data_IF_717560370334
#
_entry.id   IF_717560370334
#
_cell.length_a   1.000
_cell.length_b   1.000
_cell.length_c   1.000
_cell.angle_alpha   90.00
_cell.angle_beta   90.00
_cell.angle_gamma   90.00
#
_symmetry.space_group_name_H-M   'P 1'
#
loop_
_entity.id
_entity.type
_entity.pdbx_description
1 polymer ?
#
# COMPACT_ATOMS: atom_id res chain seq x y z
N UNK A 1 -7.71 10.12 0.31
CA UNK A 1 -6.88 10.21 1.71
C UNK A 1 -6.19 9.01 1.98
N UNK A 2 -4.59 9.42 2.14
CA UNK A 2 -3.63 8.59 2.04
C UNK A 2 -3.34 8.54 3.94
N UNK A 3 -4.22 6.79 3.80
CA UNK A 3 -4.11 6.20 4.74
C UNK A 3 -2.34 6.24 5.71
N UNK A 4 -2.26 7.35 6.14
CA UNK A 4 -0.81 7.17 7.25
C UNK A 4 -1.04 6.05 8.30
N UNK A 5 -0.51 5.65 8.64
CA UNK A 5 -0.61 4.40 9.69
C UNK A 5 -0.33 5.16 11.02
N UNK A 6 -1.40 5.94 11.37
CA UNK A 6 -1.25 6.39 12.46
C UNK A 6 -0.63 5.58 13.76
N UNK A 7 -1.11 3.99 13.56
CA UNK A 7 -0.78 3.52 15.06
C UNK A 7 0.44 2.37 15.29
N UNK A 8 1.02 2.09 16.27
CA UNK A 8 1.97 1.81 16.49
C UNK A 8 1.80 0.36 16.27
N UNK A 9 2.67 0.25 15.14
CA UNK A 9 2.60 -1.51 15.03
C UNK A 9 3.23 -2.53 16.10
N UNK A 10 2.48 -3.14 16.37
CA UNK A 10 1.77 -4.77 17.07
C UNK A 10 3.64 -5.52 17.23
N UNK A 11 3.34 -6.12 18.13
CA UNK A 11 4.60 -7.05 17.65
C UNK A 11 3.77 -8.44 17.15
N UNK A 12 2.89 -8.56 17.14
CA UNK A 12 2.24 -9.58 15.92
C UNK A 12 2.57 -9.18 14.72
N UNK A 13 1.98 -8.15 14.32
CA UNK A 13 2.13 -7.33 12.88
C UNK A 13 3.51 -6.99 12.52
N UNK A 14 4.69 -6.96 13.38
CA UNK A 14 6.36 -7.08 13.48
C UNK A 14 6.17 -8.74 12.58
N UNK A 15 5.95 -9.80 13.12
CA UNK A 15 6.20 -11.20 13.24
C UNK A 15 6.02 -11.37 11.69
N UNK A 16 4.56 -10.67 11.69
CA UNK A 16 4.28 -11.74 10.19
C UNK A 16 4.20 -10.89 9.51
N UNK A 17 5.00 -9.54 9.31
CA UNK A 17 5.54 -8.74 8.09
C UNK A 17 7.07 -9.49 7.91
N UNK A 18 7.70 -10.07 9.30
CA UNK A 18 8.85 -10.48 9.08
C UNK A 18 9.14 -11.60 8.30
N UNK A 19 7.74 -12.84 8.81
CA UNK A 19 7.72 -13.68 7.63
C UNK A 19 7.19 -14.00 6.35
N UNK A 20 6.49 -12.91 5.77
CA UNK A 20 6.01 -12.27 4.70
C UNK A 20 7.55 -11.84 4.19
N UNK A 21 8.55 -11.04 4.54
CA UNK A 21 9.71 -10.82 3.79
C UNK A 21 10.52 -11.98 3.68
N UNK A 22 10.57 -12.70 4.92
CA UNK A 22 11.76 -14.06 4.82
C UNK A 22 10.98 -14.69 3.60
N UNK A 23 9.83 -15.37 3.46
CA UNK A 23 9.37 -16.21 2.38
C UNK A 23 9.73 -15.80 0.88
N UNK A 24 9.33 -14.25 1.04
CA UNK A 24 9.69 -13.50 -0.25
C UNK A 24 11.28 -13.63 -0.68
N UNK A 25 11.79 -13.54 0.37
CA UNK A 25 13.51 -13.74 0.05
C UNK A 25 14.07 -14.92 -0.27
N UNK A 26 12.95 -16.01 0.24
CA UNK A 26 13.61 -17.15 -0.84
C UNK A 26 12.84 -17.37 -1.75
N UNK A 27 11.29 -16.82 -2.25
CA UNK A 27 11.48 -16.85 -3.23
C UNK A 27 11.91 -16.01 -4.50
N UNK A 28 12.92 -15.09 -3.95
CA UNK A 28 13.84 -14.40 -4.58
C UNK A 28 15.22 -15.73 -4.64
N UNK A 29 15.86 -16.37 -3.98
CA UNK A 29 16.96 -17.29 -4.22
C UNK A 29 16.77 -18.29 -5.34
N UNK A 30 15.28 -18.75 -4.53
CA UNK A 30 15.22 -20.08 -5.37
C UNK A 30 14.32 -20.09 -6.50
N UNK A 31 14.37 -20.09 -7.21
CA UNK A 31 14.09 -20.04 -8.69
C UNK A 31 12.99 -20.94 -9.33
N UNK A 32 12.78 -22.40 -9.07
CA UNK A 32 12.32 -23.44 -8.74
C UNK A 32 11.57 -23.87 -7.69
N UNK A 33 10.40 -24.12 -8.13
CA UNK A 33 8.82 -23.87 -7.32
C UNK A 33 9.10 -25.24 -6.31
N UNK A 34 9.49 -26.12 -6.61
CA UNK A 34 9.40 -27.00 -5.97
C UNK A 34 10.52 -26.74 -4.26
N UNK A 35 11.42 -26.59 -5.04
CA UNK A 35 12.74 -26.16 -3.87
C UNK A 35 12.51 -25.07 -2.88
N UNK A 36 11.89 -24.02 -3.48
CA UNK A 36 11.36 -22.59 -3.09
C UNK A 36 9.68 -23.47 -1.78
N UNK A 37 8.78 -24.42 -2.21
CA UNK A 37 8.40 -24.72 -1.03
C UNK A 37 8.60 -25.51 -0.04
N UNK A 38 9.66 -26.51 0.06
CA UNK A 38 10.10 -27.07 0.57
C UNK A 38 11.09 -26.06 1.62
N UNK A 39 12.01 -25.36 1.34
CA UNK A 39 12.18 -24.23 1.46
C UNK A 39 11.33 -23.45 2.90
N UNK A 40 10.35 -23.20 2.25
CA UNK A 40 9.24 -22.11 2.90
C UNK A 40 8.25 -22.98 3.82
N UNK A 41 8.12 -24.52 3.34
CA UNK A 41 7.25 -24.97 4.59
C UNK A 41 8.91 -25.36 5.76
N UNK A 42 10.30 -25.49 5.87
CA UNK A 42 10.75 -25.19 6.60
C UNK A 42 10.88 -23.72 7.32
N UNK A 43 10.75 -23.05 6.58
CA UNK A 43 10.40 -21.77 7.10
C UNK A 43 9.49 -21.10 8.13
N UNK A 44 8.25 -22.40 7.63
CA UNK A 44 6.77 -21.79 8.61
C UNK A 44 7.32 -23.18 9.72
N UNK A 45 7.83 -23.82 9.78
CA UNK A 45 8.17 -25.20 10.69
C UNK A 45 8.97 -23.80 11.72
N UNK A 46 10.09 -23.61 11.73
CA UNK A 46 10.95 -22.55 12.51
C UNK A 46 10.31 -21.59 13.18
N UNK A 47 8.86 -20.75 12.22
CA UNK A 47 8.37 -19.92 12.92
C UNK A 47 7.14 -20.79 14.14
N UNK A 48 6.56 -21.45 13.93
CA UNK A 48 5.54 -22.14 14.26
C UNK A 48 6.41 -23.20 15.61
N UNK A 49 7.28 -23.40 15.51
CA UNK A 49 7.77 -23.59 16.73
C UNK A 49 8.32 -22.83 18.08
N UNK A 50 8.46 -21.48 17.71
CA UNK A 50 8.51 -20.15 18.46
C UNK A 50 7.23 -19.31 18.45
N UNK A 51 5.93 -20.07 18.09
CA UNK A 51 5.14 -19.56 18.46
C UNK A 51 4.40 -19.08 19.73
N UNK A 52 4.65 -19.78 20.92
CA UNK A 52 4.12 -19.49 22.30
C UNK A 52 4.98 -19.26 23.16
N UNK A 53 6.21 -18.05 22.81
CA UNK A 53 7.24 -17.37 23.46
C UNK A 53 6.91 -16.61 24.62
N UNK A 54 7.22 -16.69 25.28
CA UNK A 54 6.88 -15.35 26.55
C UNK A 54 7.46 -13.76 25.30
N UNK A 55 6.72 -12.27 25.58
CA UNK A 55 6.91 -10.90 25.02
C UNK A 55 8.22 -11.02 24.79
N UNK A 56 8.86 -10.76 25.90
CA UNK A 56 10.44 -10.74 25.93
C UNK A 56 11.79 -11.30 25.10
N UNK A 57 11.69 -13.16 25.00
CA UNK A 57 11.85 -13.86 24.49
C UNK A 57 11.33 -13.84 22.62
N UNK A 58 9.79 -13.05 22.46
CA UNK A 58 9.54 -13.06 21.17
C UNK A 58 10.05 -11.79 20.85
N UNK A 59 10.28 -10.18 21.23
CA UNK A 59 11.30 -9.41 20.68
C UNK A 59 12.54 -10.00 20.67
N UNK A 60 13.20 -10.58 21.58
CA UNK A 60 14.35 -11.27 20.96
C UNK A 60 14.77 -11.55 19.62
N UNK A 61 13.68 -13.27 19.61
CA UNK A 61 13.69 -13.71 18.19
C UNK A 61 13.49 -12.50 17.33
N UNK A 62 12.21 -11.94 17.40
CA UNK A 62 11.77 -11.07 16.36
C UNK A 62 13.42 -10.22 15.62
N UNK A 63 13.82 -9.52 16.70
CA UNK A 63 15.14 -8.74 16.55
C UNK A 63 16.42 -9.85 15.66
N UNK A 64 16.36 -10.77 16.43
CA UNK A 64 17.62 -12.16 15.77
C UNK A 64 16.93 -12.17 14.17
N UNK A 65 15.62 -12.51 14.05
CA UNK A 65 15.50 -12.77 12.81
C UNK A 65 15.13 -11.53 11.75
N UNK A 66 15.22 -10.32 12.27
CA UNK A 66 15.53 -9.62 11.26
C UNK A 66 16.70 -9.32 11.05
N UNK A 67 18.04 -9.28 12.08
CA UNK A 67 19.44 -9.16 11.51
C UNK A 67 19.42 -10.28 10.30
N UNK A 68 19.16 -11.87 10.79
CA UNK A 68 19.18 -12.83 10.19
C UNK A 68 18.62 -12.91 8.42
N UNK A 69 17.60 -12.18 8.67
CA UNK A 69 16.74 -11.24 7.31
C UNK A 69 17.41 -10.35 6.77
N UNK A 70 18.61 -9.84 6.84
CA UNK A 70 19.10 -8.46 6.55
C UNK A 70 20.67 -8.95 5.86
N UNK A 71 21.13 -9.82 6.90
CA UNK A 71 22.13 -10.28 6.07
C UNK A 71 22.34 -11.49 4.98
N UNK A 72 20.89 -12.34 4.95
CA UNK A 72 20.72 -13.05 4.23
C UNK A 72 19.86 -12.84 3.16
N UNK A 73 19.77 -11.38 2.79
CA UNK A 73 18.54 -11.05 1.72
C UNK A 73 19.65 -11.21 0.72
N UNK A 74 18.62 -11.49 -0.47
CA UNK A 74 19.02 -11.61 -2.11
C UNK A 74 19.16 -10.32 -2.40
N UNK A 75 20.71 -9.98 -3.00
CA UNK A 75 21.11 -9.00 -3.76
C UNK A 75 19.74 -8.10 -4.78
N UNK A 76 19.31 -9.02 -5.29
CA UNK A 76 18.25 -8.50 -6.56
C UNK A 76 16.85 -8.93 -5.88
N UNK A 77 16.09 -8.29 -5.11
CA UNK A 77 15.06 -9.18 -4.91
C UNK A 77 13.57 -9.26 -5.88
N UNK A 78 13.18 -10.26 -5.97
CA UNK A 78 11.59 -10.18 -6.76
C UNK A 78 10.70 -9.27 -6.53
N UNK A 79 10.52 -7.88 -7.11
CA UNK A 79 9.47 -7.18 -7.21
C UNK A 79 8.20 -7.69 -8.07
N UNK A 80 6.81 -7.43 -7.61
CA UNK A 80 6.03 -7.20 -8.50
C UNK A 80 6.10 -6.35 -9.33
N UNK A 81 5.58 -6.50 -10.80
CA UNK A 81 5.48 -5.68 -11.85
C UNK A 81 5.02 -3.77 -11.24
N UNK A 82 3.61 -4.05 -10.81
CA UNK A 82 3.32 -2.91 -10.59
C UNK A 82 3.54 -2.37 -8.71
N UNK A 83 4.09 -3.41 -8.34
CA UNK A 83 4.48 -2.78 -6.76
C UNK A 83 5.31 -1.70 -7.22
N UNK A 84 5.50 -0.62 -5.60
CA UNK A 84 7.01 -0.11 -5.96
C UNK A 84 7.95 -0.43 -5.80
N UNK A 85 9.05 -0.53 -7.00
CA UNK A 85 10.25 -0.86 -7.47
C UNK A 85 9.95 -2.01 -8.06
N UNK A 86 9.07 -1.95 -9.06
CA UNK A 86 9.14 -3.15 -9.97
C UNK A 86 8.76 -2.28 -11.20
N UNK A 87 9.39 -2.71 -12.64
CA UNK A 87 9.41 -2.39 -13.56
C UNK A 87 8.19 -1.56 -14.44
N UNK A 88 6.95 -1.66 -13.91
CA UNK A 88 6.13 -0.96 -14.70
C UNK A 88 5.20 -0.31 -13.26
N UNK A 89 5.97 -0.03 -12.47
CA UNK A 89 5.49 1.18 -11.26
C UNK A 89 5.19 2.25 -11.56
N UNK A 90 4.14 2.72 -11.23
CA UNK A 90 4.06 4.12 -12.15
C UNK A 90 4.10 4.59 -13.48
N UNK A 91 4.03 2.93 -14.10
CA UNK A 91 4.10 3.54 -15.84
C UNK A 91 2.74 3.85 -16.26
N UNK A 92 1.45 4.02 -16.02
CA UNK A 92 0.93 4.41 -16.32
C UNK A 92 0.60 5.56 -15.59
N UNK A 93 0.37 7.17 -15.87
CA UNK A 93 0.38 8.31 -14.78
C UNK A 93 -1.40 8.92 -15.16
N UNK A 94 -1.80 8.43 -14.41
CA UNK A 94 -3.85 8.62 -14.57
C UNK A 94 -3.89 10.58 -14.25
N UNK A 95 -3.92 11.46 -15.14
CA UNK A 95 -4.37 12.83 -15.15
C UNK A 95 -5.22 12.85 -14.14
N UNK A 96 -4.91 14.04 -13.28
CA UNK A 96 -5.82 14.27 -12.00
C UNK A 96 -7.53 14.62 -13.14
N UNK A 97 -9.19 14.33 -12.25
CA UNK A 97 -10.19 14.83 -12.87
C UNK A 97 -10.09 15.93 -13.01
N UNK A 98 -9.97 16.71 -12.13
CA UNK A 98 -10.20 18.10 -12.26
C UNK A 98 -9.46 18.90 -13.48
N UNK A 99 -8.35 18.23 -14.15
CA UNK A 99 -7.83 18.73 -15.55
C UNK A 99 -9.27 19.06 -16.55
N UNK A 100 -10.18 18.23 -16.60
CA UNK A 100 -10.63 17.92 -18.09
C UNK A 100 -11.88 19.40 -17.62
N UNK A 101 -11.94 19.94 -16.50
CA UNK A 101 -12.66 21.46 -16.09
C UNK A 101 -11.63 22.56 -16.95
N UNK A 102 -10.87 21.94 -17.45
CA UNK A 102 -9.82 23.77 -18.04
C UNK A 102 -10.56 23.24 -19.60
N UNK A 103 -11.01 22.12 -20.05
CA UNK A 103 -10.85 21.73 -21.28
C UNK A 103 -11.93 23.05 -22.35
N UNK A 104 -11.61 23.03 -23.48
CA UNK A 104 -12.58 23.86 -24.23
C UNK A 104 -13.94 23.59 -24.50
N UNK A 105 -14.91 24.68 -24.47
CA UNK A 105 -16.36 24.26 -24.48
C UNK A 105 -16.59 23.30 -26.08
N UNK A 106 -16.12 23.76 -26.71
CA UNK A 106 -15.63 22.63 -28.13
C UNK A 106 -15.56 21.14 -27.83
N UNK A 107 -14.58 21.20 -27.15
CA UNK A 107 -14.29 20.17 -26.69
C UNK A 107 -14.93 18.83 -25.84
N UNK A 108 -15.77 19.85 -24.92
CA UNK A 108 -16.54 19.30 -24.16
C UNK A 108 -17.82 19.25 -24.59
N UNK A 109 -17.97 19.80 -25.76
CA UNK A 109 -19.23 19.57 -26.73
C UNK A 109 -19.71 18.10 -27.39
N UNK A 110 -17.87 18.24 -27.66
CA UNK A 110 -17.78 16.31 -28.15
C UNK A 110 -18.31 15.33 -27.34
N UNK A 111 -18.34 15.35 -26.03
CA UNK A 111 -18.64 14.34 -25.21
C UNK A 111 -20.15 14.82 -24.65
N UNK A 112 -21.22 15.13 -24.66
CA UNK A 112 -21.87 15.76 -23.95
C UNK A 112 -23.09 15.21 -22.79
N UNK A 113 -23.16 13.20 -22.90
CA UNK A 113 -23.35 12.86 -21.78
C UNK A 113 -22.68 12.55 -20.84
N UNK A 114 -21.24 12.73 -20.76
CA UNK A 114 -20.01 12.30 -19.64
C UNK A 114 -20.38 13.91 -19.03
N UNK A 115 -19.89 14.83 -19.87
CA UNK A 115 -20.11 16.57 -19.17
C UNK A 115 -21.39 16.50 -17.79
N UNK A 116 -22.58 16.12 -18.94
CA UNK A 116 -23.85 16.09 -17.91
C UNK A 116 -23.89 15.56 -16.67
N UNK A 117 -23.20 14.33 -16.99
CA UNK A 117 -23.25 13.37 -15.88
C UNK A 117 -22.21 13.53 -14.94
N UNK A 118 -20.94 14.38 -15.10
CA UNK A 118 -20.39 14.78 -14.29
C UNK A 118 -20.86 16.15 -13.58
N UNK A 119 -21.31 17.19 -14.44
CA UNK A 119 -21.49 18.03 -13.11
C UNK A 119 -22.55 17.27 -12.46
N UNK A 120 -23.56 16.93 -12.45
CA UNK A 120 -24.19 16.08 -11.41
C UNK A 120 -23.49 15.79 -10.46
N UNK A 121 -22.42 14.91 -10.72
CA UNK A 121 -21.63 14.36 -9.71
C UNK A 121 -21.20 15.45 -8.81
N UNK A 122 -20.39 16.37 -9.38
CA UNK A 122 -19.88 17.52 -8.56
C UNK A 122 -20.80 18.00 -7.43
N UNK A 123 -22.18 18.31 -8.16
CA UNK A 123 -22.72 18.89 -7.56
C UNK A 123 -23.23 18.04 -6.19
N UNK A 124 -23.73 16.74 -6.27
CA UNK A 124 -23.54 15.45 -5.15
C UNK A 124 -22.34 14.92 -4.15
N UNK A 125 -21.28 15.78 -4.45
CA UNK A 125 -20.11 16.02 -3.93
C UNK A 125 -19.89 17.66 -3.05
N UNK A 126 -20.22 18.11 -3.38
CA UNK A 126 -20.46 19.43 -2.73
C UNK A 126 -21.69 19.03 -0.98
N UNK A 127 -22.77 18.63 -1.84
CA UNK A 127 -23.81 18.34 -0.71
C UNK A 127 -23.15 17.25 -0.02
N UNK A 128 -22.40 16.43 -0.17
CA UNK A 128 -21.77 15.06 0.58
C UNK A 128 -21.17 15.53 1.53
N UNK A 129 -19.94 16.76 1.05
CA UNK A 129 -18.89 17.27 1.83
C UNK A 129 -19.42 18.67 2.84
N UNK A 130 -20.22 19.01 2.59
CA UNK A 130 -21.40 19.99 3.78
C UNK A 130 -21.83 19.40 4.45
N UNK A 131 -22.22 18.20 3.86
CA UNK A 131 -22.93 16.97 4.80
C UNK A 131 -21.90 15.98 6.27
N UNK A 132 -20.83 16.50 5.83
CA UNK A 132 -20.03 15.71 6.55
C UNK A 132 -19.37 16.47 7.26
N UNK A 133 -18.72 17.50 6.70
CA UNK A 133 -17.92 18.66 7.32
C UNK A 133 -18.63 19.77 7.17
N UNK A 134 -19.82 20.10 7.55
CA UNK A 134 -20.42 21.45 7.46
C UNK A 134 -20.03 22.25 6.47
N UNK A 135 -20.62 23.36 6.39
CA UNK A 135 -19.89 24.95 5.71
C UNK A 135 -18.99 25.34 6.36
N UNK A 136 -17.68 25.75 5.54
CA UNK A 136 -16.67 26.67 5.94
C UNK A 136 -17.34 27.74 6.82
N UNK A 137 -16.61 28.31 7.92
CA UNK A 137 -17.03 29.41 8.92
C UNK A 137 -16.24 30.60 7.81
N UNK A 138 -17.24 31.79 7.99
CA UNK A 138 -17.17 32.68 6.97
C UNK A 138 -15.71 33.34 7.70
N UNK A 139 -15.09 33.26 8.64
CA UNK A 139 -13.29 33.74 9.44
C UNK A 139 -12.58 32.95 8.38
N UNK A 140 -12.72 31.94 8.04
CA UNK A 140 -11.79 30.69 7.56
C UNK A 140 -11.63 31.04 6.31
N UNK A 141 -12.43 31.81 5.69
CA UNK A 141 -12.17 32.15 3.86
C UNK A 141 -11.39 33.44 4.24
N UNK A 142 -11.12 33.97 5.12
CA UNK A 142 -10.52 35.31 4.73
C UNK A 142 -8.61 35.06 4.90
N UNK A 143 -8.01 33.78 5.28
CA UNK A 143 -6.66 33.84 5.94
C UNK A 143 -6.29 33.43 4.94
N UNK A 144 -5.66 34.14 3.63
CA UNK A 144 -4.38 33.86 2.52
C UNK A 144 -2.98 34.41 3.52
#
# INVERSE_FOLDING_TARGET
MAQVPLAIVSHKRQVCSLYKRAVRNLEAWYDRREVFRYRAVQMRARFDENRNKDLAEGMRLLACGQKELFETKHYQPRNFANSAGGCAYEREVIPPDWLLDYWHPLEKAQYPEYFAKREQRKKEFVVWWEKQYGKPDPKDLGHH
#
